data_IF_671752113185
#
_entry.id   IF_671752113185
#
_cell.length_a   1.000
_cell.length_b   1.000
_cell.length_c   1.000
_cell.angle_alpha   90.00
_cell.angle_beta   90.00
_cell.angle_gamma   90.00
#
_symmetry.space_group_name_H-M   'P 1'
#
loop_
_entity.id
_entity.type
_entity.pdbx_description
1 polymer ?
#
# COMPACT_ATOMS: atom_id res chain seq x y z
N UNK A 1 24.63 7.51 22.74
CA UNK A 1 23.29 6.77 22.38
C UNK A 1 23.33 5.96 21.11
N UNK A 2 23.21 4.55 21.14
CA UNK A 2 23.74 4.07 20.06
C UNK A 2 21.78 3.51 19.69
N UNK A 3 21.82 4.43 18.36
CA UNK A 3 20.53 4.04 18.12
C UNK A 3 20.24 2.84 17.27
N UNK A 4 18.90 2.16 17.50
CA UNK A 4 18.53 0.79 17.29
C UNK A 4 19.21 0.24 15.33
N UNK A 5 19.83 -0.78 15.81
CA UNK A 5 20.18 -1.16 15.06
C UNK A 5 19.15 -2.09 14.02
N UNK A 6 19.22 -1.65 12.78
CA UNK A 6 18.48 -2.11 11.27
C UNK A 6 18.70 -3.87 11.56
N UNK A 7 17.91 -4.76 11.16
CA UNK A 7 17.75 -6.09 10.99
C UNK A 7 18.18 -6.34 9.45
N UNK A 8 19.19 -6.84 9.01
CA UNK A 8 19.72 -7.51 8.01
C UNK A 8 18.29 -7.98 7.22
N UNK A 9 18.45 -8.30 5.77
CA UNK A 9 17.42 -8.63 5.18
C UNK A 9 17.00 -10.39 5.21
N UNK A 10 18.51 -10.90 5.61
CA UNK A 10 17.84 -11.80 5.82
C UNK A 10 17.19 -12.45 7.29
N UNK A 11 17.63 -11.66 8.31
CA UNK A 11 17.29 -12.21 9.79
C UNK A 11 15.43 -11.70 9.60
N UNK A 12 15.35 -10.67 8.72
CA UNK A 12 13.33 -10.57 8.43
C UNK A 12 13.01 -11.67 8.03
N UNK A 13 13.43 -11.76 7.10
CA UNK A 13 12.63 -13.42 6.01
C UNK A 13 13.01 -14.77 7.22
N UNK A 14 13.76 -14.76 7.97
CA UNK A 14 13.97 -15.74 9.06
C UNK A 14 12.67 -15.13 10.02
N UNK A 15 12.67 -14.36 10.07
CA UNK A 15 11.20 -14.20 11.32
C UNK A 15 10.03 -14.16 10.69
N UNK A 16 9.73 -14.29 9.70
CA UNK A 16 8.41 -14.24 9.12
C UNK A 16 8.10 -15.88 8.73
N UNK A 17 9.05 -16.42 8.40
CA UNK A 17 9.14 -17.84 8.24
C UNK A 17 8.69 -18.71 9.74
N UNK A 18 9.40 -18.08 10.88
CA UNK A 18 9.13 -18.65 12.27
C UNK A 18 7.90 -18.60 12.73
N UNK A 19 7.59 -17.31 12.13
CA UNK A 19 5.83 -17.37 13.20
C UNK A 19 4.79 -17.95 12.04
N UNK A 20 4.80 -18.34 10.88
CA UNK A 20 4.40 -18.79 9.77
C UNK A 20 4.90 -20.07 8.83
N UNK A 21 5.16 -21.07 9.98
CA UNK A 21 6.16 -22.15 9.73
C UNK A 21 5.57 -23.40 8.46
N UNK A 22 4.05 -22.91 8.40
CA UNK A 22 3.82 -23.50 6.91
C UNK A 22 2.79 -22.23 6.18
N UNK A 23 2.97 -20.85 6.51
CA UNK A 23 2.77 -19.82 5.44
C UNK A 23 3.45 -20.38 4.13
N UNK A 24 2.63 -19.60 2.64
CA UNK A 24 2.27 -19.73 1.95
C UNK A 24 3.47 -18.67 1.11
N UNK A 25 5.07 -19.12 0.75
CA UNK A 25 6.22 -18.32 0.23
C UNK A 25 5.59 -17.86 -0.29
N UNK A 26 5.84 -15.96 -0.26
CA UNK A 26 5.72 -15.10 -0.38
C UNK A 26 6.02 -15.06 -1.78
N UNK A 27 5.40 -15.30 -3.51
CA UNK A 27 6.61 -15.03 -4.62
C UNK A 27 7.20 -13.36 -4.61
N UNK A 28 8.31 -13.50 -5.18
CA UNK A 28 8.47 -12.04 -5.20
C UNK A 28 7.72 -10.91 -6.12
N UNK A 29 7.14 -11.59 -7.39
CA UNK A 29 5.67 -10.90 -8.04
C UNK A 29 4.62 -10.31 -7.27
N UNK A 30 4.87 -10.84 -5.72
CA UNK A 30 3.61 -10.18 -5.00
C UNK A 30 4.15 -8.68 -4.65
N UNK A 31 5.00 -8.40 -4.24
CA UNK A 31 5.42 -7.18 -3.73
C UNK A 31 4.72 -5.66 -4.66
N UNK A 32 4.68 -6.38 -6.13
CA UNK A 32 4.13 -5.00 -7.04
C UNK A 32 3.07 -5.15 -6.73
N UNK A 33 2.20 -5.52 -6.52
CA UNK A 33 0.31 -5.60 -5.85
C UNK A 33 -0.22 -4.74 -4.86
N UNK A 34 1.04 -4.39 -3.85
CA UNK A 34 0.38 -4.38 -2.67
C UNK A 34 -0.13 -2.72 -2.27
N UNK A 35 -1.20 -2.48 -1.64
CA UNK A 35 -1.59 -1.19 -1.17
C UNK A 35 -0.07 -0.04 -0.90
N UNK A 36 1.05 -0.16 -0.19
CA UNK A 36 1.95 0.53 0.16
C UNK A 36 3.21 0.17 -0.98
N UNK A 37 3.42 -0.70 -1.72
CA UNK A 37 4.25 -0.87 -3.09
C UNK A 37 3.92 0.06 -3.76
N UNK A 38 4.59 0.84 -4.24
CA UNK A 38 4.25 2.18 -4.74
C UNK A 38 4.03 2.10 -6.34
N UNK A 39 3.56 1.04 -7.14
CA UNK A 39 3.36 0.84 -8.29
C UNK A 39 2.84 2.07 -8.54
N UNK A 40 1.83 3.07 -8.04
CA UNK A 40 1.13 4.03 -8.53
C UNK A 40 2.34 5.09 -8.26
N UNK A 41 3.30 5.02 -7.37
CA UNK A 41 4.12 5.73 -7.48
C UNK A 41 5.59 6.02 -8.23
N UNK A 42 5.51 4.59 -8.80
CA UNK A 42 6.74 4.27 -9.93
C UNK A 42 6.17 4.88 -11.15
N UNK A 43 4.99 4.10 -11.75
CA UNK A 43 4.63 4.83 -13.08
C UNK A 43 4.31 6.55 -12.79
N UNK A 44 4.21 7.04 -11.78
CA UNK A 44 3.60 8.43 -11.85
C UNK A 44 5.37 8.74 -11.76
N UNK A 45 6.64 8.47 -11.45
CA UNK A 45 7.81 8.78 -11.27
C UNK A 45 8.11 8.99 -13.07
N UNK A 46 7.72 7.35 -13.59
CA UNK A 46 8.28 7.44 -14.99
C UNK A 46 7.38 8.64 -16.38
N UNK A 47 5.82 9.21 -15.42
CA UNK A 47 5.25 10.17 -15.92
C UNK A 47 6.13 11.53 -16.06
N UNK A 48 6.33 11.61 -14.93
CA UNK A 48 7.24 13.06 -14.42
C UNK A 48 8.88 13.02 -15.40
N UNK A 49 9.36 11.64 -15.43
CA UNK A 49 10.64 11.74 -16.25
C UNK A 49 10.20 12.18 -17.83
N UNK A 50 8.73 11.42 -18.30
CA UNK A 50 8.57 11.91 -19.51
C UNK A 50 8.09 13.37 -19.53
N UNK A 51 7.82 13.71 -18.33
CA UNK A 51 7.14 15.18 -18.79
C UNK A 51 8.49 16.30 -18.67
N UNK A 52 9.27 15.28 -18.14
CA UNK A 52 10.75 16.66 -18.10
C UNK A 52 11.28 16.55 -19.58
N UNK A 53 11.19 15.05 -19.92
CA UNK A 53 11.84 15.00 -21.74
C UNK A 53 11.03 16.16 -22.12
N UNK A 54 9.58 15.74 -22.57
CA UNK A 54 8.28 16.48 -23.41
C UNK A 54 9.16 18.44 -23.04
N UNK A 55 9.44 18.65 -22.02
CA UNK A 55 9.88 20.12 -21.15
C UNK A 55 11.20 20.32 -22.41
N UNK A 56 12.14 19.47 -22.25
CA UNK A 56 13.20 19.63 -22.99
C UNK A 56 13.25 19.69 -24.26
N UNK A 57 12.02 18.85 -25.00
CA UNK A 57 11.87 18.86 -26.23
C UNK A 57 11.06 19.79 -27.20
N UNK A 58 10.48 20.93 -26.02
CA UNK A 58 9.88 22.20 -26.60
C UNK A 58 11.36 23.60 -26.55
N UNK A 59 12.58 23.31 -26.70
CA UNK A 59 13.49 24.00 -27.18
C UNK A 59 13.63 23.00 -28.75
N UNK A 60 13.26 22.45 -28.66
CA UNK A 60 13.54 21.99 -30.49
C UNK A 60 12.66 22.39 -31.42
N UNK A 61 12.83 22.70 -32.87
CA UNK A 61 12.46 23.30 -33.48
C UNK A 61 10.99 21.75 -33.67
N UNK A 62 9.60 22.59 -34.12
CA UNK A 62 8.14 21.23 -34.20
C UNK A 62 8.05 21.72 -35.50
N UNK A 63 7.94 20.53 -36.36
CA UNK A 63 7.41 19.89 -37.94
C UNK A 63 6.17 19.37 -37.61
N UNK A 64 5.27 20.60 -38.33
CA UNK A 64 3.52 20.37 -38.62
C UNK A 64 3.65 19.82 -40.28
N UNK A 65 2.93 18.89 -40.28
CA UNK A 65 2.55 17.86 -41.53
C UNK A 65 1.46 18.18 -41.97
N UNK A 66 0.50 19.25 -42.49
CA UNK A 66 -1.03 19.21 -42.83
C UNK A 66 -1.68 18.89 -44.05
N UNK A 67 -2.47 17.51 -44.18
CA UNK A 67 -2.92 16.96 -46.05
C UNK A 67 -4.44 17.49 -45.56
N UNK A 68 -4.73 18.20 -46.68
CA UNK A 68 -6.25 18.20 -47.14
C UNK A 68 -6.69 18.08 -48.10
N UNK A 69 -7.97 17.04 -48.32
CA UNK A 69 -8.77 16.49 -49.76
C UNK A 69 -10.18 16.68 -49.83
N UNK A 70 -10.02 16.54 -50.82
CA UNK A 70 -11.61 17.03 -50.79
C UNK A 70 -12.38 17.47 -52.11
N UNK A 71 -13.54 17.52 -52.72
CA UNK A 71 -14.26 18.09 -54.03
C UNK A 71 -14.43 19.55 -53.19
N UNK A 72 -13.86 20.47 -53.88
CA UNK A 72 -14.69 21.82 -54.64
C UNK A 72 -15.27 22.07 -55.48
N UNK A 73 -16.34 22.91 -55.32
CA UNK A 73 -17.24 22.96 -56.84
C UNK A 73 -18.29 24.26 -56.39
N UNK A 74 -17.99 25.48 -57.54
CA UNK A 74 -19.16 26.25 -57.62
C UNK A 74 -20.75 25.75 -57.87
N UNK A 75 -20.76 24.93 -58.15
CA UNK A 75 -22.38 24.20 -58.34
C UNK A 75 -21.77 22.76 -58.34
N UNK A 76 -23.28 22.26 -57.50
CA UNK A 76 -23.51 21.12 -56.88
C UNK A 76 -23.14 19.60 -57.70
N UNK A 77 -23.90 19.97 -59.22
CA UNK A 77 -23.98 18.86 -59.98
C UNK A 77 -22.45 18.65 -60.29
N UNK A 78 -21.39 19.49 -60.10
CA UNK A 78 -20.52 18.72 -60.84
C UNK A 78 -19.51 18.68 -59.52
N UNK A 79 -19.48 18.55 -58.09
CA UNK A 79 -19.44 18.79 -57.10
C UNK A 79 -18.43 17.16 -56.91
N UNK A 80 -19.28 16.12 -57.52
CA UNK A 80 -18.09 14.37 -57.24
C UNK A 80 -17.86 14.92 -58.78
N UNK A 81 -17.43 14.97 -59.58
CA UNK A 81 -16.45 15.02 -60.73
C UNK A 81 -14.96 15.13 -60.66
N UNK A 82 -13.97 14.18 -61.14
CA UNK A 82 -12.73 13.81 -60.91
C UNK A 82 -11.98 15.62 -60.72
N UNK A 83 -12.80 16.17 -61.93
CA UNK A 83 -11.98 17.58 -61.99
C UNK A 83 -12.58 18.81 -60.70
N UNK A 84 -13.35 18.40 -59.47
CA UNK A 84 -13.84 19.31 -58.72
C UNK A 84 -12.51 18.79 -57.27
N UNK A 85 -12.08 17.25 -57.52
CA UNK A 85 -11.07 17.23 -56.66
C UNK A 85 -9.94 17.85 -55.84
N UNK A 86 -9.38 18.17 -55.09
CA UNK A 86 -8.26 19.10 -54.98
C UNK A 86 -7.39 18.11 -53.51
N UNK A 87 -5.99 18.39 -53.65
CA UNK A 87 -5.17 17.66 -52.59
C UNK A 87 -4.33 19.35 -52.49
N UNK A 88 -4.07 19.08 -50.92
CA UNK A 88 -3.43 20.17 -50.61
C UNK A 88 -2.43 19.47 -49.44
N UNK A 89 -1.27 20.06 -49.61
CA UNK A 89 -0.10 19.07 -48.54
C UNK A 89 0.80 20.36 -48.47
N UNK A 90 0.31 20.45 -47.16
CA UNK A 90 1.59 21.84 -46.24
C UNK A 90 2.76 21.44 -45.18
N UNK A 91 3.95 21.58 -45.68
CA UNK A 91 4.45 21.22 -44.09
C UNK A 91 5.21 22.82 -43.20
N UNK A 92 4.95 23.09 -42.34
CA UNK A 92 5.75 24.40 -41.36
C UNK A 92 6.65 23.59 -40.62
N UNK A 93 7.52 24.68 -40.76
CA UNK A 93 8.61 24.27 -39.52
C UNK A 93 8.91 25.41 -38.45
N UNK A 94 8.45 25.94 -37.35
CA UNK A 94 8.58 26.66 -36.29
C UNK A 94 9.30 26.50 -35.14
N UNK A 95 10.33 27.61 -35.13
CA UNK A 95 11.14 27.07 -33.95
C UNK A 95 11.25 28.43 -32.88
N UNK A 96 10.86 28.24 -31.50
CA UNK A 96 10.79 29.43 -30.72
C UNK A 96 12.11 29.83 -30.60
N UNK A 97 12.52 31.29 -30.58
CA UNK A 97 13.64 31.68 -30.74
C UNK A 97 13.87 32.68 -28.79
N UNK A 98 12.64 33.18 -28.67
CA UNK A 98 12.49 33.83 -27.81
C UNK A 98 10.99 34.03 -26.86
N UNK A 99 10.98 33.33 -26.16
CA UNK A 99 9.43 33.27 -25.20
C UNK A 99 9.44 34.02 -23.71
N UNK A 100 10.19 35.09 -23.66
CA UNK A 100 10.29 35.34 -22.34
C UNK A 100 10.65 34.58 -21.09
N UNK A 101 11.12 33.55 -21.35
CA UNK A 101 11.94 32.44 -19.82
C UNK A 101 10.47 31.71 -19.27
N UNK A 102 9.20 31.43 -20.46
CA UNK A 102 8.38 30.76 -20.55
C UNK A 102 8.94 29.10 -20.50
N UNK A 103 9.51 28.81 -21.47
CA UNK A 103 10.25 27.34 -21.67
C UNK A 103 11.11 27.14 -20.62
N UNK A 104 11.70 27.99 -19.88
CA UNK A 104 13.13 27.86 -18.99
C UNK A 104 12.00 27.32 -17.50
N UNK A 105 11.17 28.12 -16.95
CA UNK A 105 10.17 28.03 -16.16
C UNK A 105 9.46 26.67 -16.07
N UNK A 106 8.94 26.27 -17.51
CA UNK A 106 8.55 25.15 -17.72
C UNK A 106 9.23 23.87 -17.17
N UNK A 107 10.45 24.06 -17.59
CA UNK A 107 11.45 23.22 -17.25
C UNK A 107 11.52 22.74 -15.91
N UNK A 108 12.13 23.67 -15.33
CA UNK A 108 11.91 23.89 -13.72
C UNK A 108 11.34 23.28 -13.55
N UNK A 109 9.72 23.47 -13.37
CA UNK A 109 8.51 23.00 -13.10
C UNK A 109 8.45 21.83 -13.37
N UNK A 110 8.84 21.35 -14.79
CA UNK A 110 8.63 19.79 -14.45
C UNK A 110 9.80 19.40 -13.57
N UNK A 111 10.89 19.72 -13.50
CA UNK A 111 12.04 19.07 -12.85
C UNK A 111 11.77 19.18 -10.82
N UNK A 112 11.24 19.91 -10.99
CA UNK A 112 10.68 20.74 -9.57
C UNK A 112 9.76 19.42 -9.21
N UNK A 113 8.85 18.60 -9.81
CA UNK A 113 7.76 18.15 -9.72
C UNK A 113 8.06 17.00 -9.56
N UNK A 114 9.41 16.41 -10.61
CA UNK A 114 9.98 15.53 -10.70
C UNK A 114 10.78 14.92 -9.28
N UNK A 115 11.50 15.93 -8.54
CA UNK A 115 11.82 15.94 -7.34
C UNK A 115 10.94 15.27 -6.21
N UNK A 116 9.91 16.12 -6.50
CA UNK A 116 8.85 15.99 -5.26
C UNK A 116 8.01 14.71 -5.37
N UNK A 117 7.57 13.91 -6.54
CA UNK A 117 7.74 12.77 -6.52
C UNK A 117 8.76 11.46 -5.98
N UNK A 118 9.74 11.81 -6.57
CA UNK A 118 11.21 11.12 -5.56
C UNK A 118 10.63 11.36 -4.38
N UNK A 119 10.75 12.26 -3.94
CA UNK A 119 10.46 12.36 -2.11
C UNK A 119 9.54 11.60 -2.01
N UNK A 120 7.95 12.21 -2.46
CA UNK A 120 7.18 11.21 -1.96
C UNK A 120 7.03 10.06 -1.93
N UNK A 121 7.39 9.30 -3.44
CA UNK A 121 8.09 7.81 -3.43
C UNK A 121 8.94 6.96 -2.40
N UNK A 122 10.13 7.68 -1.88
CA UNK A 122 10.66 7.67 -0.89
C UNK A 122 9.96 7.72 0.76
N UNK A 123 8.85 8.56 0.46
CA UNK A 123 7.95 8.47 1.86
C UNK A 123 7.17 7.06 2.10
N UNK A 124 6.35 6.96 0.76
CA UNK A 124 5.80 5.32 1.13
C UNK A 124 6.68 4.16 0.70
N UNK A 125 7.57 4.24 0.81
CA UNK A 125 8.82 3.15 1.08
C UNK A 125 8.92 2.81 2.62
N UNK A 126 9.23 3.92 3.42
CA UNK A 126 9.40 3.96 4.53
C UNK A 126 8.35 4.37 5.43
N UNK A 127 6.91 4.70 4.92
CA UNK A 127 5.57 4.36 5.53
C UNK A 127 5.24 2.96 5.73
N UNK A 128 5.24 2.15 4.26
CA UNK A 128 5.30 0.85 4.38
C UNK A 128 5.65 -0.17 5.46
N UNK A 129 7.56 0.07 5.60
CA UNK A 129 7.96 -0.06 6.35
C UNK A 129 7.69 0.10 7.77
N UNK A 130 7.40 0.89 8.24
CA UNK A 130 7.19 1.32 9.67
C UNK A 130 5.70 0.85 9.78
N UNK A 131 4.58 0.38 8.95
CA UNK A 131 3.13 0.15 9.16
C UNK A 131 3.64 -1.51 9.73
N UNK A 132 4.77 -2.47 8.91
CA UNK A 132 4.91 -3.35 8.92
C UNK A 132 5.60 -3.85 10.56
N UNK A 133 6.37 -2.88 10.54
CA UNK A 133 7.07 -3.10 12.02
C UNK A 133 6.25 -2.84 13.34
N UNK A 134 5.63 -1.63 13.15
CA UNK A 134 4.11 -1.23 14.12
C UNK A 134 3.05 -2.33 14.20
N UNK A 135 2.84 -3.58 13.44
CA UNK A 135 2.00 -4.49 13.34
C UNK A 135 2.41 -5.57 13.94
N UNK A 136 3.95 -6.04 13.64
CA UNK A 136 4.80 -6.88 14.61
C UNK A 136 4.94 -6.95 16.01
N UNK A 137 5.21 -5.30 16.11
CA UNK A 137 5.01 -5.10 17.46
C UNK A 137 3.52 -5.50 17.79
N UNK A 138 2.77 -5.24 17.28
CA UNK A 138 1.82 -5.49 18.09
C UNK A 138 1.18 -6.50 18.60
N UNK A 139 1.41 -7.30 17.20
CA UNK A 139 1.23 -8.75 18.00
C UNK A 139 1.67 -9.19 19.03
N UNK A 140 3.19 -9.11 19.06
CA UNK A 140 4.25 -9.34 20.26
C UNK A 140 3.51 -9.23 21.19
N UNK A 141 2.85 -7.72 21.49
CA UNK A 141 2.57 -6.87 23.08
C UNK A 141 1.27 -7.87 23.39
N UNK A 142 0.33 -7.63 22.33
CA UNK A 142 -0.87 -8.61 22.16
C UNK A 142 -0.94 -9.65 22.89
N UNK A 143 0.02 -10.73 22.21
CA UNK A 143 -0.07 -12.03 22.22
C UNK A 143 1.01 -12.22 23.79
N UNK A 144 1.34 -11.20 24.34
CA UNK A 144 1.69 -11.32 25.89
C UNK A 144 1.02 -10.99 27.25
N UNK A 145 0.13 -9.74 26.29
CA UNK A 145 -1.26 -9.68 27.04
C UNK A 145 -2.57 -10.64 27.34
N UNK A 146 -2.83 -11.34 26.38
CA UNK A 146 -3.66 -12.66 26.93
C UNK A 146 -2.67 -14.05 27.17
N UNK A 147 -1.50 -13.84 26.84
CA UNK A 147 -0.74 -15.04 28.05
C UNK A 147 -0.77 -14.07 29.72
N UNK A 148 -0.58 -13.39 29.50
CA UNK A 148 -1.05 -12.82 31.33
C UNK A 148 -2.23 -13.22 31.60
N UNK A 149 -3.27 -12.71 30.55
CA UNK A 149 -4.54 -12.58 31.20
C UNK A 149 -5.22 -14.35 31.50
N UNK A 150 -4.67 -15.07 30.63
CA UNK A 150 -5.18 -16.71 30.77
C UNK A 150 -4.64 -16.78 32.46
N UNK A 151 -3.25 -16.34 33.10
CA UNK A 151 -2.92 -16.39 34.31
C UNK A 151 -3.91 -15.94 35.28
N UNK A 152 -4.04 -14.53 34.96
CA UNK A 152 -5.15 -14.13 35.82
C UNK A 152 -6.38 -14.91 35.88
N UNK A 153 -7.24 -15.26 35.13
CA UNK A 153 -8.34 -16.08 35.14
C UNK A 153 -7.82 -17.27 35.97
N UNK A 154 -6.93 -17.76 35.20
CA UNK A 154 -6.61 -19.10 36.40
C UNK A 154 -6.73 -19.14 37.77
N UNK A 155 -5.69 -17.79 38.20
CA UNK A 155 -5.48 -17.62 39.19
C UNK A 155 -7.16 -17.32 40.11
N UNK A 156 -7.70 -16.40 39.33
CA UNK A 156 -9.29 -16.04 39.64
C UNK A 156 -10.32 -17.15 39.54
N UNK A 157 -10.07 -18.41 39.20
CA UNK A 157 -10.56 -19.58 39.21
C UNK A 157 -10.35 -20.36 40.35
N UNK A 158 -8.99 -20.58 40.88
CA UNK A 158 -8.08 -21.14 42.37
C UNK A 158 -8.99 -20.71 43.20
N UNK A 159 -9.03 -18.77 43.36
CA UNK A 159 -9.72 -18.28 44.28
C UNK A 159 -11.41 -18.30 44.73
N UNK A 160 -11.37 -18.33 44.06
CA UNK A 160 -13.14 -18.90 43.48
C UNK A 160 -13.32 -20.29 44.01
N UNK A 161 -12.71 -20.94 43.97
CA UNK A 161 -13.05 -22.73 43.92
C UNK A 161 -12.67 -22.74 45.61
N UNK A 162 -11.57 -21.81 46.17
CA UNK A 162 -11.18 -21.98 47.40
C UNK A 162 -12.43 -21.60 48.38
N UNK A 163 -12.84 -20.18 47.81
CA UNK A 163 -13.74 -19.68 48.32
C UNK A 163 -15.59 -20.16 48.77
N UNK A 164 -15.59 -21.29 47.85
CA UNK A 164 -16.48 -21.99 47.96
C UNK A 164 -16.31 -22.90 48.64
N UNK A 165 -15.35 -23.57 48.53
CA UNK A 165 -15.23 -24.57 49.72
C UNK A 165 -15.18 -24.31 50.88
N UNK A 166 -14.58 -22.72 51.41
CA UNK A 166 -14.48 -22.56 52.82
C UNK A 166 -15.89 -22.21 53.10
N UNK A 167 -16.92 -21.67 52.31
CA UNK A 167 -18.21 -21.45 52.62
C UNK A 167 -19.09 -22.59 53.15
N UNK A 168 -18.58 -23.86 52.51
CA UNK A 168 -19.53 -25.15 52.57
C UNK A 168 -18.68 -25.37 54.07
N UNK A 169 -17.64 -24.94 54.33
CA UNK A 169 -17.12 -25.26 55.74
C UNK A 169 -17.71 -24.15 56.68
N UNK A 170 -18.09 -23.48 56.17
CA UNK A 170 -19.07 -22.54 57.21
C UNK A 170 -17.60 -21.49 58.07
N UNK A 171 -16.81 -20.95 57.04
CA UNK A 171 -15.58 -20.25 57.85
C UNK A 171 -15.77 -18.97 56.98
N UNK A 172 -16.26 -18.55 55.16
CA UNK A 172 -16.79 -17.72 55.43
C UNK A 172 -18.41 -16.91 55.06
N UNK A 173 -18.65 -15.76 54.72
CA UNK A 173 -20.13 -15.65 54.13
C UNK A 173 -19.73 -15.40 52.89
N UNK A 174 -21.42 -15.64 52.26
CA UNK A 174 -21.67 -15.59 50.75
C UNK A 174 -21.12 -14.55 50.07
N UNK A 175 -21.06 -13.17 50.80
CA UNK A 175 -20.68 -12.25 50.44
C UNK A 175 -19.24 -12.22 49.89
N UNK A 176 -18.34 -12.37 50.40
CA UNK A 176 -17.04 -13.29 49.76
C UNK A 176 -16.63 -13.68 48.62
N UNK A 177 -17.69 -15.41 48.68
CA UNK A 177 -17.53 -16.00 47.37
C UNK A 177 -18.27 -15.16 46.21
N UNK A 178 -19.84 -14.54 46.61
CA UNK A 178 -20.17 -13.54 45.35
C UNK A 178 -18.75 -12.54 44.94
N UNK A 179 -17.74 -12.18 45.72
CA UNK A 179 -17.05 -10.98 45.08
C UNK A 179 -15.98 -11.74 44.51
N UNK A 180 -15.67 -12.70 44.49
CA UNK A 180 -14.76 -13.73 44.13
C UNK A 180 -15.19 -14.04 42.59
N UNK A 181 -16.94 -14.46 42.36
CA UNK A 181 -17.27 -14.82 41.41
C UNK A 181 -17.24 -13.36 40.65
N UNK A 182 -17.53 -12.26 40.81
CA UNK A 182 -17.26 -11.38 39.83
C UNK A 182 -16.08 -11.14 39.78
N UNK A 183 -15.10 -11.28 40.57
CA UNK A 183 -13.79 -11.22 40.07
C UNK A 183 -13.60 -12.01 39.01
N UNK A 184 -13.60 -13.62 39.01
CA UNK A 184 -13.26 -14.18 38.06
C UNK A 184 -14.29 -14.19 36.41
N UNK A 185 -15.27 -13.52 36.73
CA UNK A 185 -16.14 -13.03 35.07
C UNK A 185 -15.96 -12.16 34.76
N UNK A 186 -15.25 -10.81 35.75
CA UNK A 186 -14.28 -9.73 35.16
C UNK A 186 -12.86 -10.09 34.33
N UNK A 187 -12.43 -11.28 34.61
CA UNK A 187 -11.10 -11.46 34.58
C UNK A 187 -11.37 -12.44 33.25
N UNK A 188 -12.13 -12.91 33.39
CA UNK A 188 -12.77 -13.61 31.65
C UNK A 188 -13.23 -12.80 30.88
N UNK A 189 -13.99 -11.72 30.88
CA UNK A 189 -14.10 -10.44 29.65
C UNK A 189 -13.02 -10.37 29.34
N UNK A 190 -12.15 -9.79 30.69
CA UNK A 190 -10.93 -9.42 30.25
C UNK A 190 -10.35 -10.54 28.68
N UNK A 191 -10.16 -11.12 29.61
CA UNK A 191 -9.24 -12.01 28.49
C UNK A 191 -9.95 -12.38 27.20
N UNK A 192 -11.49 -12.12 26.95
CA UNK A 192 -11.88 -12.09 25.47
C UNK A 192 -11.79 -11.06 24.69
N UNK A 193 -11.55 -9.54 25.50
CA UNK A 193 -11.25 -8.47 25.24
C UNK A 193 -9.68 -8.51 24.75
N UNK A 194 -8.40 -9.50 25.35
CA UNK A 194 -7.71 -9.14 25.14
C UNK A 194 -7.23 -10.19 24.01
N UNK A 195 -7.62 -11.26 23.45
CA UNK A 195 -7.92 -12.76 22.45
C UNK A 195 -8.70 -11.35 21.48
N UNK A 196 -9.49 -10.75 21.11
CA UNK A 196 -10.00 -9.87 20.43
C UNK A 196 -8.84 -9.31 19.84
N UNK A 197 -7.99 -8.55 20.72
CA UNK A 197 -7.10 -7.25 20.49
C UNK A 197 -6.57 -8.11 19.51
N UNK A 198 -5.81 -9.28 20.38
CA UNK A 198 -4.77 -10.40 19.29
C UNK A 198 -4.69 -10.57 18.05
N UNK A 199 -6.38 -11.18 17.35
CA UNK A 199 -6.58 -11.33 16.41
C UNK A 199 -7.04 -10.03 15.37
N UNK A 200 -7.33 -9.10 16.13
CA UNK A 200 -7.20 -7.34 15.49
C UNK A 200 -5.61 -7.41 14.65
N UNK A 201 -4.72 -7.64 15.70
CA UNK A 201 -3.36 -7.34 15.24
C UNK A 201 -2.63 -8.58 14.22
N UNK A 202 -3.29 -9.49 14.15
CA UNK A 202 -2.75 -10.27 12.87
C UNK A 202 -3.20 -9.69 11.71
N UNK A 203 -4.80 -9.70 11.91
CA UNK A 203 -4.97 -8.99 10.72
C UNK A 203 -4.92 -7.94 10.01
N UNK A 204 -4.39 -7.10 11.28
CA UNK A 204 -3.45 -5.96 10.79
C UNK A 204 -2.34 -5.83 9.65
N UNK A 205 -1.49 -7.03 10.83
CA UNK A 205 -0.61 -7.54 9.98
C UNK A 205 -0.55 -7.96 8.27
N UNK A 206 -1.72 -8.74 8.27
CA UNK A 206 -2.04 -9.01 6.99
C UNK A 206 -2.42 -7.92 5.81
N UNK A 207 -3.02 -6.80 6.43
CA UNK A 207 -3.21 -5.33 5.85
C UNK A 207 -1.64 -5.03 5.28
N UNK A 208 -1.42 -4.72 6.10
CA UNK A 208 0.30 -4.18 6.52
C UNK A 208 1.58 -5.01 4.80
N UNK A 209 1.13 -5.98 5.08
CA UNK A 209 1.73 -6.87 4.21
C UNK A 209 1.15 -7.28 3.00
N UNK A 210 -0.14 -6.44 2.56
CA UNK A 210 -1.30 -6.39 1.40
C UNK A 210 -1.72 -7.50 1.29
N UNK A 211 -2.74 -8.29 2.13
CA UNK A 211 -3.47 -9.69 2.48
C UNK A 211 -4.81 -9.18 1.01
N UNK A 212 -5.15 -10.10 0.70
CA UNK A 212 -6.60 -10.18 0.05
C UNK A 212 -5.99 -10.09 -1.59
N UNK A 213 -4.31 -10.36 -2.07
CA UNK A 213 -4.38 -11.04 -3.54
C UNK A 213 -4.18 -12.25 -3.63
N UNK A 214 -4.85 -12.52 -4.42
CA UNK A 214 -5.03 -14.24 -5.20
C UNK A 214 -3.98 -13.90 -6.19
N UNK A 215 -3.34 -15.17 -6.44
CA UNK A 215 -2.17 -15.25 -7.41
C UNK A 215 -2.84 -15.36 -8.98
N UNK A 216 -2.98 -14.15 -10.02
CA UNK A 216 -3.46 -14.64 -10.86
C UNK A 216 -2.72 -15.58 -11.93
N UNK A 217 -3.82 -17.05 -11.88
CA UNK A 217 -2.76 -17.99 -12.57
C UNK A 217 -2.53 -17.06 -14.20
N UNK A 218 -0.92 -18.06 -14.04
CA UNK A 218 -0.11 -17.61 -15.10
C UNK A 218 -0.64 -18.51 -16.39
N UNK A 219 -1.31 -17.46 -17.40
CA UNK A 219 -1.42 -17.62 -18.38
C UNK A 219 -0.60 -18.43 -19.12
N UNK A 220 -0.71 -19.94 -19.06
CA UNK A 220 0.70 -20.89 -20.08
C UNK A 220 0.22 -20.45 -21.42
N UNK A 221 -0.37 -19.80 -21.74
CA UNK A 221 -0.67 -19.17 -23.41
C UNK A 221 0.56 -18.17 -24.13
N UNK A 222 1.33 -17.72 -23.21
CA UNK A 222 2.44 -17.09 -24.06
C UNK A 222 3.71 -17.43 -23.83
N UNK A 223 3.95 -18.70 -23.87
CA UNK A 223 5.21 -20.00 -23.53
C UNK A 223 4.83 -20.63 -24.74
N UNK A 224 4.64 -20.25 -26.27
CA UNK A 224 4.42 -20.66 -27.62
C UNK A 224 5.49 -20.08 -28.54
#
# INVERSE_FOLDING_TARGET
MAGPKSLSPSTRARIINWIFPNGPLLPKTSLKTKPWYPSDGSDQLAAANANVSNARAQFLPSITLTGEGGYQSAILKTLLRPESAFYTMTAGLTQPIFEGGRLLGNLDLQTGRQDELLQNYRKSAISGFSDVETALSNIRQTALRERLQRAVVESSRRAFDISEQRLREGTIDLVTVLQTQQTLYSAQDTLVVARLAHFQAVVSLYQALGGGWKPKPLDTADAR
#
